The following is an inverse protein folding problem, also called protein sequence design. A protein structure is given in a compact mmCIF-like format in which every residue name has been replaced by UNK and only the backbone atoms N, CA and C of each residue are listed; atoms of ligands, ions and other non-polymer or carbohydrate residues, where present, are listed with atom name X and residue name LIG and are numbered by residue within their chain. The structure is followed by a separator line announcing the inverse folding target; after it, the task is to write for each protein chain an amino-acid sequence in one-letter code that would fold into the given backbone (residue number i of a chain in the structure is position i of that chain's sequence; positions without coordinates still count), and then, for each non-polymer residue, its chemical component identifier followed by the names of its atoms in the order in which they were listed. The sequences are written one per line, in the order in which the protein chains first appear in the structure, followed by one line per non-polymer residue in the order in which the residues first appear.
data_IF_119469518595
#
_entry.id   IF_119469518595
#
_cell.length_a   1.000
_cell.length_b   1.000
_cell.length_c   1.000
_cell.angle_alpha   90.00
_cell.angle_beta   90.00
_cell.angle_gamma   90.00
#
_symmetry.space_group_name_H-M   'P 1'
#
loop_
_entity.id
_entity.type
_entity.pdbx_description
1 polymer ?
#
# COMPACT_ATOMS: atom_id res chain seq x y z
N UNK A 1 -9.19 -6.24 -10.28
CA UNK A 1 -8.71 -5.37 -8.89
C UNK A 1 -7.39 -5.31 -8.52
N UNK A 2 -6.87 -3.84 -8.20
CA UNK A 2 -5.56 -3.67 -8.48
C UNK A 2 -5.27 -4.49 -6.59
N UNK A 3 -3.50 -4.50 -7.18
CA UNK A 3 -3.10 -5.61 -5.88
C UNK A 3 -2.02 -4.37 -5.28
N UNK A 4 -2.02 -4.82 -3.71
CA UNK A 4 -0.82 -4.38 -3.65
C UNK A 4 -0.02 -5.00 -2.19
N UNK A 5 1.21 -5.44 -2.19
CA UNK A 5 2.19 -6.85 -1.49
C UNK A 5 2.77 -5.90 -0.52
N UNK A 6 2.76 -5.86 0.82
CA UNK A 6 3.71 -5.23 1.80
C UNK A 6 5.04 -6.34 2.06
N UNK A 7 5.75 -5.94 1.93
CA UNK A 7 7.42 -6.75 2.25
C UNK A 7 8.11 -6.07 3.19
N UNK A 8 8.76 -6.59 4.14
CA UNK A 8 9.90 -6.23 4.84
C UNK A 8 10.82 -6.55 4.83
N UNK A 9 11.64 -7.35 3.52
CA UNK A 9 12.63 -7.88 3.01
C UNK A 9 13.18 -8.53 1.73
N UNK A 10 13.99 -7.99 1.24
CA UNK A 10 14.53 -8.27 -0.34
C UNK A 10 14.19 -9.82 -0.25
N UNK A 11 13.07 -10.22 -1.67
CA UNK A 11 12.76 -11.70 -1.12
C UNK A 11 12.32 -12.02 -2.60
N UNK A 12 13.35 -12.69 -3.82
CA UNK A 12 12.74 -12.68 -5.01
C UNK A 12 11.78 -13.54 -5.61
N UNK A 13 12.22 -14.25 -4.57
CA UNK A 13 11.31 -16.05 -4.95
C UNK A 13 9.30 -15.34 -4.80
N UNK A 14 8.96 -14.85 -3.56
CA UNK A 14 8.15 -14.18 -3.15
C UNK A 14 7.63 -13.08 -4.13
N UNK A 15 8.45 -12.77 -4.88
CA UNK A 15 7.93 -10.95 -5.94
C UNK A 15 7.87 -11.97 -7.22
N UNK A 16 8.41 -12.88 -7.54
CA UNK A 16 8.52 -13.25 -8.86
C UNK A 16 7.04 -14.41 -9.04
N UNK A 17 6.39 -14.77 -7.86
CA UNK A 17 5.18 -15.46 -7.78
C UNK A 17 4.29 -14.64 -8.15
N UNK A 18 4.37 -13.24 -8.07
CA UNK A 18 3.21 -12.39 -8.03
C UNK A 18 3.17 -11.74 -9.52
N UNK A 19 1.51 -11.20 -9.80
CA UNK A 19 1.25 -11.08 -11.46
C UNK A 19 2.02 -10.06 -11.28
N UNK A 20 2.36 -9.11 -12.48
CA UNK A 20 3.20 -7.66 -12.59
C UNK A 20 2.13 -6.51 -12.33
N UNK A 21 0.94 -6.45 -12.16
CA UNK A 21 -0.28 -5.93 -12.10
C UNK A 21 0.14 -5.63 -10.31
N UNK A 22 1.01 -6.81 -9.66
CA UNK A 22 0.91 -5.92 -8.06
C UNK A 22 1.85 -5.07 -7.91
N UNK A 23 1.99 -3.53 -7.16
CA UNK A 23 2.32 -2.99 -6.55
C UNK A 23 3.20 -3.50 -5.62
N UNK A 24 4.68 -3.55 -5.62
CA UNK A 24 5.09 -3.93 -4.40
C UNK A 24 5.63 -2.79 -3.34
N UNK A 25 5.27 -2.80 -1.91
CA UNK A 25 5.32 -1.78 -0.83
C UNK A 25 6.41 -2.16 -0.11
N UNK A 26 7.12 -1.39 0.19
CA UNK A 26 8.48 -2.12 1.19
C UNK A 26 8.09 -1.52 2.35
N UNK A 27 7.90 -1.89 3.72
CA UNK A 27 7.59 -1.32 4.59
C UNK A 27 8.57 -2.34 5.71
N UNK A 28 9.53 -1.56 5.92
CA UNK A 28 10.35 -2.06 7.12
C UNK A 28 10.54 -0.56 8.22
N UNK A 29 10.20 -0.83 9.64
CA UNK A 29 10.11 0.45 10.79
C UNK A 29 10.97 0.05 11.71
N UNK A 30 11.47 -1.22 11.68
CA UNK A 30 12.23 -1.62 12.52
C UNK A 30 13.99 -1.58 12.59
N UNK A 31 14.40 -1.00 11.61
CA UNK A 31 15.77 -1.29 11.16
C UNK A 31 16.10 0.01 10.02
N UNK A 32 17.53 0.53 10.70
CA UNK A 32 17.50 1.88 10.00
C UNK A 32 17.54 1.53 8.48
N UNK A 33 16.99 2.51 7.53
CA UNK A 33 16.49 2.41 6.09
C UNK A 33 17.92 2.20 5.72
N UNK A 34 18.21 0.88 4.83
CA UNK A 34 19.07 0.35 4.02
C UNK A 34 18.93 1.61 2.76
N UNK A 35 19.91 2.06 1.97
CA UNK A 35 19.96 2.47 0.43
C UNK A 35 20.22 1.67 -0.12
N UNK A 36 20.87 0.70 -0.32
CA UNK A 36 21.15 -0.60 -1.06
C UNK A 36 20.31 -1.08 -1.36
N UNK A 37 19.68 -1.59 -0.17
CA UNK A 37 18.64 -2.70 -0.51
C UNK A 37 17.54 -1.82 -1.03
N UNK A 38 17.03 -0.95 -0.73
CA UNK A 38 15.81 -0.19 -1.66
C UNK A 38 16.49 0.12 -3.12
N UNK A 39 18.23 0.02 -3.27
CA UNK A 39 18.11 0.21 -5.08
C UNK A 39 17.72 -1.09 -5.24
N UNK A 40 18.32 -2.43 -4.69
CA UNK A 40 17.90 -3.43 -5.09
C UNK A 40 17.02 -3.86 -5.51
N UNK A 41 15.88 -3.58 -4.56
CA UNK A 41 14.07 -3.71 -4.95
C UNK A 41 13.76 -3.26 -6.38
N UNK A 42 13.93 -1.47 -6.13
CA UNK A 42 13.67 -1.01 -7.29
C UNK A 42 14.52 -1.24 -8.98
N UNK A 43 15.65 -1.73 -8.85
CA UNK A 43 16.43 -2.44 -10.39
C UNK A 43 15.46 -3.24 -10.26
N UNK A 44 15.36 -4.56 -9.17
CA UNK A 44 14.66 -5.85 -9.00
C UNK A 44 13.31 -5.39 -10.03
N UNK A 45 12.42 -4.99 -9.29
CA UNK A 45 10.97 -4.55 -9.86
C UNK A 45 10.87 -3.91 -11.23
N UNK A 46 11.83 -2.80 -11.48
CA UNK A 46 12.16 -2.57 -13.06
C UNK A 46 12.31 -3.35 -14.36
N UNK A 47 13.43 -4.27 -13.59
CA UNK A 47 13.68 -5.61 -14.70
C UNK A 47 12.76 -6.16 -15.23
N UNK A 48 11.64 -6.66 -13.90
CA UNK A 48 11.05 -7.46 -13.71
C UNK A 48 9.13 -6.62 -14.00
N UNK A 49 9.37 -5.44 -14.61
CA UNK A 49 7.86 -4.42 -14.95
C UNK A 49 6.60 -4.21 -13.57
N UNK A 50 7.41 -4.76 -12.28
CA UNK A 50 6.56 -4.14 -10.82
C UNK A 50 6.47 -2.64 -10.43
N UNK A 51 5.49 -2.30 -10.09
CA UNK A 51 5.62 -0.75 -9.61
C UNK A 51 6.45 -1.04 -7.93
N UNK A 52 6.92 -0.24 -7.58
CA UNK A 52 7.50 -0.03 -6.25
C UNK A 52 7.49 1.54 -5.91
N UNK A 53 7.24 0.89 -4.35
CA UNK A 53 6.70 2.00 -3.42
C UNK A 53 7.67 2.01 -2.20
N UNK A 54 8.08 3.26 -1.42
CA UNK A 54 8.67 2.81 -0.33
C UNK A 54 7.79 3.53 0.94
N UNK A 55 7.89 3.31 1.83
CA UNK A 55 6.92 3.12 2.99
C UNK A 55 7.74 4.19 3.93
N UNK A 56 6.97 5.56 4.04
CA UNK A 56 6.90 6.49 5.32
C UNK A 56 8.44 7.81 5.12
N UNK A 57 8.88 7.07 3.75
CA UNK A 57 9.93 7.88 3.37
C UNK A 57 9.70 8.70 2.24
N UNK A 58 8.81 9.51 1.66
CA UNK A 58 8.52 10.29 0.38
C UNK A 58 9.97 10.81 0.03
N UNK A 59 10.73 11.63 0.64
CA UNK A 59 12.02 12.22 -0.05
C UNK A 59 13.06 11.46 -0.79
N UNK A 60 13.03 10.16 0.13
CA UNK A 60 14.17 9.34 -0.37
C UNK A 60 13.67 8.50 -1.79
N UNK A 61 12.21 7.83 -1.64
CA UNK A 61 11.48 7.56 -2.82
C UNK A 61 11.48 8.23 -4.27
N UNK A 62 11.52 9.97 -4.01
CA UNK A 62 11.90 10.75 -5.26
C UNK A 62 13.26 10.51 -5.35
N UNK A 63 14.36 10.86 -4.41
CA UNK A 63 15.54 10.93 -4.98
C UNK A 63 16.04 9.67 -5.64
N UNK A 64 15.88 8.54 -4.90
CA UNK A 64 15.99 6.95 -5.87
C UNK A 64 14.64 6.51 -7.10
N UNK A 65 13.96 7.67 -7.51
CA UNK A 65 12.56 7.70 -8.98
C UNK A 65 12.05 6.88 -8.49
N UNK A 66 11.60 5.93 -7.38
CA UNK A 66 10.41 5.14 -7.40
C UNK A 66 9.15 5.38 -7.84
N UNK A 67 8.41 4.41 -7.67
CA UNK A 67 7.19 4.67 -8.17
C UNK A 67 5.83 5.31 -7.51
N UNK A 68 6.32 5.40 -6.27
CA UNK A 68 5.82 6.41 -5.09
C UNK A 68 6.45 6.10 -4.25
N UNK A 69 5.38 6.70 -2.94
CA UNK A 69 5.51 6.41 -1.63
C UNK A 69 4.42 6.23 -0.65
N UNK A 70 4.32 5.45 -0.27
CA UNK A 70 3.13 5.33 0.95
C UNK A 70 3.51 5.55 2.33
N UNK A 71 2.25 6.54 2.47
CA UNK A 71 2.03 7.35 4.14
C UNK A 71 1.41 7.04 4.97
N UNK A 72 1.84 6.21 6.02
CA UNK A 72 1.34 5.29 6.89
C UNK A 72 0.10 6.32 7.64
N UNK A 73 -0.67 5.63 8.94
CA UNK A 73 -2.07 6.63 9.34
C UNK A 73 -1.37 6.84 10.55
N UNK A 74 -0.40 6.56 10.67
CA UNK A 74 0.21 7.13 12.26
C UNK A 74 0.99 8.75 11.35
N UNK A 75 1.45 8.91 10.19
CA UNK A 75 2.25 9.91 9.54
C UNK A 75 1.14 11.05 9.24
N UNK A 76 1.55 12.34 9.77
CA UNK A 76 0.44 13.08 9.78
C UNK A 76 1.42 14.56 9.09
N UNK A 77 2.82 14.45 8.80
CA UNK A 77 3.49 15.29 8.38
C UNK A 77 2.95 15.50 6.96
N UNK A 78 3.10 17.22 6.01
CA UNK A 78 3.00 17.76 4.75
C UNK A 78 4.15 18.16 4.10
N UNK A 79 5.35 18.10 4.63
CA UNK A 79 7.10 18.32 4.41
C UNK A 79 7.18 17.77 2.97
N UNK A 80 6.36 17.30 2.02
CA UNK A 80 6.44 16.67 0.66
C UNK A 80 5.57 16.74 -0.17
N UNK A 81 5.16 17.91 0.46
CA UNK A 81 4.18 18.94 -0.17
C UNK A 81 4.65 19.89 -0.99
N UNK A 82 5.87 20.16 -0.75
CA UNK A 82 6.81 21.16 -0.82
C UNK A 82 7.72 20.41 -2.35
N UNK A 83 7.92 19.21 -2.18
CA UNK A 83 8.75 18.74 -3.57
C UNK A 83 7.45 18.86 -4.52
N UNK A 84 8.62 18.90 -5.40
CA UNK A 84 8.42 18.45 -7.29
C UNK A 84 8.09 17.35 -7.02
N UNK A 85 7.08 16.37 -7.83
CA UNK A 85 7.16 15.69 -7.80
C UNK A 85 6.92 15.57 -9.47
N UNK A 86 7.63 14.25 -10.09
CA UNK A 86 7.00 13.75 -11.51
C UNK A 86 5.75 13.56 -11.61
N UNK A 87 5.40 13.38 -13.13
CA UNK A 87 3.97 13.29 -13.38
C UNK A 87 3.62 12.08 -12.97
N UNK A 88 4.42 10.73 -12.88
CA UNK A 88 3.93 9.27 -12.93
C UNK A 88 3.68 8.81 -10.96
N UNK A 89 4.45 10.11 -10.21
CA UNK A 89 4.48 9.65 -8.69
C UNK A 89 3.68 9.63 -8.24
N UNK A 90 3.43 8.44 -7.53
CA UNK A 90 2.35 7.92 -6.96
C UNK A 90 1.98 8.35 -5.22
N UNK A 91 1.10 8.74 -4.56
CA UNK A 91 1.12 8.38 -3.09
C UNK A 91 -0.06 7.87 -2.84
N UNK A 92 0.09 7.36 -1.97
CA UNK A 92 -0.42 6.00 -1.36
C UNK A 92 -0.25 6.62 0.16
N UNK A 93 -1.44 5.99 0.85
CA UNK A 93 -1.53 6.19 2.22
C UNK A 93 -2.70 4.93 2.80
N UNK A 94 -2.11 5.20 4.41
CA UNK A 94 -3.69 4.38 5.38
C UNK A 94 -4.39 5.34 5.66
N UNK A 95 -5.90 4.86 6.24
CA UNK A 95 -6.04 5.25 7.32
C UNK A 95 -7.47 4.06 7.97
N UNK A 96 -8.05 4.55 9.13
CA UNK A 96 -8.86 3.62 10.43
C UNK A 96 -10.10 4.58 10.72
N UNK A 97 -10.24 6.15 10.04
CA UNK A 97 -11.48 7.00 10.30
C UNK A 97 -11.68 7.80 9.45
N UNK A 98 -12.69 8.90 9.68
CA UNK A 98 -12.40 10.00 8.59
C UNK A 98 -11.68 11.17 9.10
N UNK A 99 -11.01 11.56 10.44
CA UNK A 99 -9.93 11.93 10.57
C UNK A 99 -9.08 11.88 9.65
N UNK A 100 -8.64 10.20 9.98
CA UNK A 100 -7.55 10.29 8.91
C UNK A 100 -7.55 10.25 7.62
N UNK A 101 -8.85 9.70 6.23
CA UNK A 101 -8.96 9.96 5.68
C UNK A 101 -8.79 11.34 5.06
N UNK A 102 -9.15 12.57 6.16
CA UNK A 102 -8.72 13.90 5.54
C UNK A 102 -7.92 14.37 5.61
N UNK A 103 -6.96 13.53 6.57
CA UNK A 103 -5.39 13.88 6.98
C UNK A 103 -4.74 13.56 5.35
N UNK A 104 -4.66 12.10 4.97
CA UNK A 104 -4.32 11.97 3.63
C UNK A 104 -4.77 12.11 2.75
N UNK A 105 -5.85 13.01 2.53
CA UNK A 105 -6.38 13.78 1.52
C UNK A 105 -5.41 15.24 1.25
N UNK A 106 -5.30 16.00 2.48
CA UNK A 106 -4.67 17.12 2.75
C UNK A 106 -2.40 16.52 2.35
N UNK A 107 -2.55 15.55 2.32
CA UNK A 107 -1.49 14.99 1.98
C UNK A 107 -1.09 14.76 0.63
N UNK A 108 -2.38 14.73 -0.69
CA UNK A 108 -2.44 14.74 -1.70
C UNK A 108 -2.41 12.92 -1.78
N UNK A 109 -2.44 12.46 -1.23
CA UNK A 109 -2.76 10.62 -1.70
C UNK A 109 -3.50 10.39 -2.30
N UNK A 110 -3.26 9.17 -3.29
CA UNK A 110 -4.21 9.96 -4.21
C UNK A 110 -4.92 7.94 -3.98
N UNK A 111 -4.73 7.11 -3.16
CA UNK A 111 -5.48 5.94 -2.80
C UNK A 111 -5.26 5.82 -1.79
N UNK A 112 -5.97 5.45 -1.20
CA UNK A 112 -6.47 5.36 0.59
C UNK A 112 -6.80 3.32 0.89
N UNK A 113 -5.69 3.14 1.59
CA UNK A 113 -6.03 1.43 2.33
C UNK A 113 -6.53 1.58 3.61
N UNK A 114 -7.93 1.24 3.81
CA UNK A 114 -8.45 0.90 5.20
C UNK A 114 -8.25 -0.17 5.71
N UNK A 115 -8.13 -0.44 7.05
CA UNK A 115 -7.59 -1.42 7.54
C UNK A 115 -8.30 -1.65 9.15
N UNK A 116 -8.60 -2.82 9.55
CA UNK A 116 -8.59 -4.23 8.82
C UNK A 116 -10.56 -4.31 8.30
N UNK A 117 -10.07 -5.10 7.42
CA UNK A 117 -11.57 -5.45 6.82
C UNK A 117 -12.14 -6.46 7.21
N UNK A 118 -11.51 -7.55 7.09
CA UNK A 118 -11.56 -9.04 7.91
C UNK A 118 -10.76 -9.67 8.90
N UNK A 119 -9.47 -9.31 9.32
CA UNK A 119 -9.07 -9.74 10.66
C UNK A 119 -9.50 -8.73 11.97
N UNK A 120 -9.67 -9.38 12.82
CA UNK A 120 -10.26 -9.20 13.92
C UNK A 120 -9.11 -8.53 14.90
N UNK A 121 -8.71 -7.32 14.74
CA UNK A 121 -7.61 -6.83 15.89
C UNK A 121 -8.30 -5.28 16.46
N UNK A 122 -7.18 -4.86 16.89
CA UNK A 122 -7.74 -3.42 17.59
C UNK A 122 -8.06 -2.77 16.27
N UNK A 123 -7.28 -2.77 15.49
CA UNK A 123 -8.12 -1.78 14.03
C UNK A 123 -9.18 -2.42 12.89
N UNK A 124 -9.94 -3.37 13.52
CA UNK A 124 -11.24 -4.38 13.06
C UNK A 124 -12.03 -3.00 12.22
N UNK A 125 -12.68 -2.86 11.07
CA UNK A 125 -13.18 -2.23 10.43
C UNK A 125 -14.98 -2.84 9.97
N UNK A 126 -14.30 -4.01 9.52
CA UNK A 126 -15.65 -4.69 9.43
C UNK A 126 -15.57 -4.40 7.69
N UNK A 127 -16.88 -4.93 7.24
CA UNK A 127 -17.76 -4.34 5.92
C UNK A 127 -18.21 -3.55 6.02
N UNK A 128 -19.33 -3.10 7.53
CA UNK A 128 -20.07 -2.06 7.32
C UNK A 128 -19.64 -0.91 7.24
N UNK A 129 -18.42 -0.65 8.38
CA UNK A 129 -17.89 0.21 8.36
C UNK A 129 -17.15 0.92 7.19
N UNK A 130 -16.40 -0.19 6.19
CA UNK A 130 -15.34 0.05 5.34
C UNK A 130 -16.14 0.71 4.09
N UNK A 131 -17.79 0.49 4.40
CA UNK A 131 -18.98 0.68 3.17
C UNK A 131 -18.92 2.54 3.65
N UNK A 132 -19.10 2.37 4.46
CA UNK A 132 -19.22 4.10 4.96
C UNK A 132 -18.14 4.86 4.92
N UNK A 133 -17.05 4.35 5.33
CA UNK A 133 -15.75 5.28 5.33
C UNK A 133 -15.81 5.40 3.49
N UNK A 134 -15.83 4.23 2.98
CA UNK A 134 -15.47 4.33 1.28
C UNK A 134 -16.24 5.63 0.53
N UNK A 135 -17.56 5.53 0.95
CA UNK A 135 -18.47 6.93 0.48
C UNK A 135 -17.69 8.34 1.15
N UNK A 136 -16.96 8.57 1.97
CA UNK A 136 -16.38 9.96 2.96
C UNK A 136 -14.99 10.63 2.14
N UNK A 137 -14.62 9.53 0.95
CA UNK A 137 -13.96 9.97 -0.05
C UNK A 137 -14.13 9.96 -1.10
N UNK A 138 -13.59 10.32 -2.17
CA UNK A 138 -13.61 10.91 -3.85
C UNK A 138 -12.22 9.81 -3.70
N UNK A 139 -11.05 9.11 -3.21
CA UNK A 139 -10.35 8.25 -3.84
C UNK A 139 -10.67 7.19 -3.86
N UNK A 140 -9.29 6.24 -4.78
CA UNK A 140 -9.24 5.03 -5.04
C UNK A 140 -9.21 4.17 -3.25
N UNK A 141 -9.81 3.64 -2.86
CA UNK A 141 -10.01 2.77 -1.79
C UNK A 141 -9.76 1.41 -2.12
N UNK A 142 -8.87 0.87 -1.01
CA UNK A 142 -7.89 -0.46 -1.24
C UNK A 142 -8.53 -1.15 0.21
N UNK A 143 -8.80 -2.37 0.06
CA UNK A 143 -9.18 -2.97 1.39
C UNK A 143 -7.73 -3.84 1.59
N UNK A 144 -7.68 -3.53 3.22
CA UNK A 144 -6.71 -4.41 3.64
C UNK A 144 -7.04 -5.35 5.43
N UNK A 145 -6.20 -6.19 5.20
CA UNK A 145 -6.22 -6.82 6.31
C UNK A 145 -7.41 -8.41 6.29
N UNK A 146 -6.42 -9.38 6.40
CA UNK A 146 -7.25 -10.47 6.84
C UNK A 146 -8.16 -10.94 5.29
N UNK A 147 -7.41 -10.88 4.32
CA UNK A 147 -7.35 -11.01 2.70
C UNK A 147 -7.29 -12.40 2.55
N UNK A 148 -8.29 -13.32 2.21
CA UNK A 148 -7.97 -15.00 2.03
C UNK A 148 -9.07 -15.35 0.53
N UNK A 149 -8.74 -16.36 -0.19
CA UNK A 149 -9.23 -16.36 -2.10
C UNK A 149 -11.38 -16.70 -1.45
N UNK A 150 -11.55 -16.69 -0.58
CA UNK A 150 -12.73 -16.75 0.21
C UNK A 150 -13.21 -15.11 0.26
N UNK A 151 -12.90 -14.37 1.03
CA UNK A 151 -12.71 -13.27 0.90
C UNK A 151 -13.14 -12.46 0.03
N UNK A 152 -12.25 -12.86 -1.28
CA UNK A 152 -12.10 -11.90 -2.24
C UNK A 152 -13.67 -11.96 -3.00
N UNK A 153 -14.15 -12.99 -3.34
CA UNK A 153 -16.06 -12.80 -3.37
C UNK A 153 -16.70 -11.42 -2.94
N UNK A 154 -16.24 -11.52 -1.65
CA UNK A 154 -16.81 -10.57 -0.97
C UNK A 154 -16.51 -9.01 -1.40
N UNK A 155 -15.37 -8.94 -1.48
CA UNK A 155 -14.43 -8.08 -2.02
C UNK A 155 -15.36 -7.48 -3.21
N UNK A 156 -15.68 -7.89 -4.30
CA UNK A 156 -15.82 -7.95 -5.53
C UNK A 156 -17.36 -6.82 -5.26
N UNK A 157 -17.87 -7.19 -4.31
CA UNK A 157 -19.09 -7.02 -4.05
C UNK A 157 -19.01 -5.14 -3.26
N UNK A 158 -18.07 -4.89 -2.75
CA UNK A 158 -17.74 -3.95 -1.61
C UNK A 158 -17.02 -2.88 -3.08
N UNK A 159 -17.22 -2.70 -3.87
CA UNK A 159 -17.01 -1.49 -5.18
C UNK A 159 -15.41 -0.77 -4.97
N UNK A 160 -14.61 -1.55 -4.30
CA UNK A 160 -13.02 -1.30 -3.76
C UNK A 160 -12.19 -1.40 -5.00
N UNK A 161 -11.53 -0.74 -4.99
CA UNK A 161 -10.38 -0.17 -6.67
C UNK A 161 -9.11 -1.48 -6.07
N UNK A 162 -8.82 -2.07 -5.31
CA UNK A 162 -8.18 -3.47 -4.57
C UNK A 162 -7.87 -3.51 -3.75
N UNK A 163 -6.88 -4.08 -3.21
CA UNK A 163 -6.73 -5.33 -2.06
C UNK A 163 -5.12 -4.90 -1.94
N UNK A 164 -4.82 -5.17 -0.43
CA UNK A 164 -3.73 -5.28 -0.34
C UNK A 164 -3.25 -6.17 0.96
N UNK A 165 -2.08 -7.04 1.01
CA UNK A 165 -1.89 -7.77 2.26
C UNK A 165 -0.74 -8.18 2.28
N UNK A 166 -0.13 -9.19 3.34
CA UNK A 166 1.26 -10.15 2.96
C UNK A 166 1.08 -11.39 3.12
N UNK A 167 0.07 -12.30 4.00
CA UNK A 167 -0.24 -13.32 4.17
C UNK A 167 -0.73 -13.91 3.20
N UNK A 168 -1.64 -13.55 2.24
CA UNK A 168 -1.96 -13.33 0.93
C UNK A 168 -1.56 -13.86 0.08
N UNK A 169 -0.37 -13.22 -0.28
CA UNK A 169 0.74 -13.04 -0.92
C UNK A 169 1.41 -14.39 -0.99
N UNK A 170 1.83 -14.40 0.18
CA UNK A 170 2.76 -15.47 1.24
C UNK A 170 2.34 -16.82 0.78
N UNK A 171 0.87 -17.39 0.86
CA UNK A 171 0.31 -18.27 0.83
C UNK A 171 0.58 -18.97 -0.41
N UNK A 172 0.94 -18.19 -1.40
CA UNK A 172 0.54 -18.36 -2.74
C UNK A 172 1.88 -18.89 -3.08
N UNK A 173 2.89 -19.16 -2.16
CA UNK A 173 4.00 -19.76 -2.43
C UNK A 173 4.63 -21.23 -1.60
N UNK A 174 3.85 -21.93 -1.22
CA UNK A 174 3.29 -23.13 -0.81
C UNK A 174 3.00 -24.02 -2.02
N UNK A 175 3.71 -25.35 -2.56
CA UNK A 175 3.63 -25.96 -3.59
C UNK A 175 2.22 -26.63 -3.57
#
# INVERSE_FOLDING_TARGET
MKKYYFINKFDTNIIDKQSTNTGIIYRNYNSKTNVDIIIKFRNYCRKKGYKFFLSNNTKLALNLNLDGAYIPSFNKETKHLSYSFYKNFLLLGSAHNNKEIQIKEKQGVKIIFFLSIFKKNKNYLGVNRFKLLSKLTNKKVIALGGITDSSLKKLKLLNCFGFAGISFFQKKTAP
#
